data_IF_495793586087
#
_entry.id   IF_495793586087
#
_cell.length_a   1.000
_cell.length_b   1.000
_cell.length_c   1.000
_cell.angle_alpha   90.00
_cell.angle_beta   90.00
_cell.angle_gamma   90.00
#
_symmetry.space_group_name_H-M   'P 1'
#
loop_
_entity.id
_entity.type
_entity.pdbx_description
1 polymer ?
#
# COMPACT_ATOMS: atom_id res chain seq x y z
N UNK A 1 6.82 -15.92 -11.11
CA UNK A 1 5.21 -15.64 -10.99
C UNK A 1 5.06 -13.76 -10.49
N UNK A 2 4.37 -13.39 -11.55
CA UNK A 2 3.94 -11.68 -10.74
C UNK A 2 3.03 -11.69 -9.58
N UNK A 3 3.20 -11.21 -9.29
CA UNK A 3 2.80 -10.71 -8.06
C UNK A 3 1.34 -10.07 -8.66
N UNK A 4 0.57 -10.04 -7.15
CA UNK A 4 -0.61 -9.90 -7.47
C UNK A 4 -1.92 -9.29 -6.80
N UNK A 5 -1.00 -9.39 -5.27
CA UNK A 5 -1.60 -8.71 -4.52
C UNK A 5 -0.54 -7.93 -3.64
N UNK A 6 -0.03 -6.05 -3.51
CA UNK A 6 0.62 -5.48 -3.55
C UNK A 6 0.40 -4.22 -2.78
N UNK A 7 1.15 -4.18 -1.35
CA UNK A 7 1.22 -2.99 -0.95
C UNK A 7 2.47 -2.11 -1.35
N UNK A 8 1.69 -0.74 -0.99
CA UNK A 8 2.78 0.27 -1.28
C UNK A 8 2.66 1.36 -0.43
N UNK A 9 3.44 1.17 0.45
CA UNK A 9 3.79 2.61 1.53
C UNK A 9 4.24 3.82 0.94
N UNK A 10 4.09 4.52 1.24
CA UNK A 10 4.18 6.42 0.67
C UNK A 10 3.88 6.18 -0.83
N UNK A 11 2.59 5.54 -1.03
CA UNK A 11 2.32 5.42 -2.67
C UNK A 11 2.04 6.42 -3.33
N UNK A 12 1.58 7.65 -2.82
CA UNK A 12 0.71 8.84 -3.07
C UNK A 12 2.23 9.57 -3.35
N UNK A 13 3.55 9.50 -3.19
CA UNK A 13 4.51 10.05 -3.19
C UNK A 13 5.16 9.94 -5.00
N UNK A 14 5.27 10.71 -5.23
CA UNK A 14 6.33 11.01 -6.93
C UNK A 14 7.19 9.53 -6.99
N UNK A 15 7.76 9.10 -6.25
CA UNK A 15 8.45 7.64 -6.43
C UNK A 15 7.52 6.74 -6.23
N UNK A 16 7.02 6.71 -4.85
CA UNK A 16 5.58 5.31 -4.70
C UNK A 16 4.63 5.49 -6.01
N UNK A 17 4.25 6.24 -6.43
CA UNK A 17 3.18 6.57 -7.62
C UNK A 17 3.99 6.01 -8.92
N UNK A 18 5.29 6.00 -9.23
CA UNK A 18 6.15 5.76 -10.24
C UNK A 18 5.95 3.88 -10.15
N UNK A 19 6.54 3.81 -9.15
CA UNK A 19 6.21 2.30 -8.24
C UNK A 19 4.52 1.51 -9.09
N UNK A 20 3.90 2.10 -8.62
CA UNK A 20 2.82 1.65 -8.13
C UNK A 20 2.15 1.60 -10.41
N UNK A 21 2.32 2.16 -10.96
CA UNK A 21 2.39 2.31 -12.48
C UNK A 21 2.94 0.99 -12.88
N UNK A 22 4.02 0.87 -12.78
CA UNK A 22 5.05 -0.21 -13.07
C UNK A 22 4.19 -1.18 -12.66
N UNK A 23 3.65 -1.60 -11.38
CA UNK A 23 3.50 -3.01 -11.57
C UNK A 23 1.94 -3.16 -11.57
N UNK A 24 1.15 -1.91 -11.94
CA UNK A 24 -0.16 -2.35 -12.04
C UNK A 24 -0.45 -3.07 -13.53
N UNK A 25 -1.92 -3.26 -13.69
CA UNK A 25 -2.16 -4.23 -14.60
C UNK A 25 -3.29 -4.99 -14.60
N UNK A 26 -4.18 -5.68 -15.47
CA UNK A 26 -5.24 -6.30 -15.33
C UNK A 26 -5.30 -7.12 -14.29
N UNK A 27 -6.70 -7.52 -13.47
CA UNK A 27 -6.28 -8.67 -12.21
C UNK A 27 -5.19 -8.02 -11.22
N UNK A 28 -4.85 -6.99 -10.99
CA UNK A 28 -3.82 -7.11 -10.22
C UNK A 28 -4.60 -5.82 -9.12
N UNK A 29 -4.41 -6.27 -7.62
CA UNK A 29 -4.75 -5.79 -7.03
C UNK A 29 -3.62 -4.81 -5.61
N UNK A 30 -3.96 -3.17 -5.58
CA UNK A 30 -2.76 -2.51 -5.18
C UNK A 30 -3.41 -1.96 -3.72
N UNK A 31 -2.64 -1.67 -2.86
CA UNK A 31 -2.93 -1.05 -1.74
C UNK A 31 -2.32 -0.12 -1.39
N UNK A 32 -2.89 1.31 -1.66
CA UNK A 32 -1.39 2.36 -1.46
C UNK A 32 -1.92 3.23 -0.26
N UNK A 33 -0.90 3.24 0.76
CA UNK A 33 -0.80 4.16 1.70
C UNK A 33 -0.05 5.35 1.51
N UNK A 34 -0.87 6.36 2.07
CA UNK A 34 -0.22 8.05 2.15
C UNK A 34 -0.33 8.51 3.23
N UNK A 35 0.23 9.06 4.27
CA UNK A 35 -0.07 10.37 4.79
C UNK A 35 -0.68 11.30 4.86
N UNK A 36 -0.44 12.15 3.78
CA UNK A 36 -0.77 13.74 3.96
C UNK A 36 -1.65 13.57 2.25
N UNK A 37 -0.85 13.26 1.46
CA UNK A 37 -1.33 13.51 0.05
C UNK A 37 -2.48 13.08 -0.70
N UNK A 38 -3.60 12.98 -0.04
CA UNK A 38 -4.89 12.30 -0.09
C UNK A 38 -5.25 12.84 -1.58
N UNK A 39 -5.34 13.83 -2.40
CA UNK A 39 -5.49 14.44 -3.97
C UNK A 39 -4.49 13.82 -4.71
N UNK A 40 -3.71 13.69 -4.48
CA UNK A 40 -2.41 12.87 -4.82
C UNK A 40 -2.70 11.06 -5.14
N UNK A 41 -3.22 10.87 -3.87
CA UNK A 41 -3.26 9.01 -3.91
C UNK A 41 -4.63 8.87 -4.56
N UNK A 42 -5.68 9.57 -4.65
CA UNK A 42 -7.02 9.69 -5.52
C UNK A 42 -7.10 9.66 -6.78
N UNK A 43 -5.94 10.62 -7.20
CA UNK A 43 -5.39 10.67 -8.54
C UNK A 43 -4.94 9.53 -9.14
N UNK A 44 -4.10 8.96 -8.47
CA UNK A 44 -3.74 8.22 -9.00
C UNK A 44 -4.81 6.39 -8.48
N UNK A 45 -5.22 6.47 -7.42
CA UNK A 45 -6.12 5.46 -7.82
C UNK A 45 -6.64 5.63 -9.09
N UNK A 46 -7.74 6.66 -9.62
CA UNK A 46 -8.60 6.76 -10.41
C UNK A 46 -7.75 6.58 -11.84
N UNK A 47 -6.57 6.86 -11.96
CA UNK A 47 -5.50 6.28 -13.10
C UNK A 47 -5.09 5.24 -13.52
N UNK A 48 -4.57 4.17 -12.04
CA UNK A 48 -4.70 2.59 -11.84
C UNK A 48 -5.73 1.94 -12.34
N UNK A 49 -7.41 2.42 -11.59
CA UNK A 49 -8.34 1.88 -12.01
C UNK A 49 -8.79 1.71 -13.69
N UNK A 50 -8.44 2.79 -13.98
CA UNK A 50 -8.86 2.68 -15.67
C UNK A 50 -7.75 1.71 -16.30
N UNK A 51 -6.85 1.44 -15.81
CA UNK A 51 -5.64 0.07 -16.26
C UNK A 51 -6.21 -1.43 -15.78
N UNK A 52 -7.08 -1.66 -15.05
CA UNK A 52 -8.18 -2.48 -14.94
C UNK A 52 -7.62 -2.89 -13.79
N UNK A 53 -6.66 -1.97 -12.42
CA UNK A 53 -6.55 -2.83 -11.19
C UNK A 53 -7.09 -1.58 -10.13
N UNK A 54 -7.23 -2.81 -8.85
CA UNK A 54 -8.04 -2.57 -8.46
C UNK A 54 -7.27 -2.09 -7.43
N UNK A 55 -7.39 -0.58 -6.69
CA UNK A 55 -6.87 0.20 -5.88
C UNK A 55 -7.68 0.40 -4.60
N UNK A 56 -6.98 0.10 -3.37
CA UNK A 56 -7.01 0.86 -2.48
C UNK A 56 -6.29 1.59 -1.69
N UNK A 57 -7.21 2.76 -0.96
CA UNK A 57 -6.14 3.78 -0.34
C UNK A 57 -6.19 3.51 0.98
N UNK A 58 -5.68 3.75 1.63
CA UNK A 58 -5.35 4.07 3.27
C UNK A 58 -4.34 4.78 3.66
N UNK A 59 -5.18 5.68 4.56
CA UNK A 59 -4.02 6.92 5.04
C UNK A 59 -3.78 6.48 6.28
N UNK A 60 -2.59 7.36 6.89
CA UNK A 60 -1.92 6.77 8.09
C UNK A 60 -0.72 7.45 8.24
N UNK A 61 -0.14 7.58 9.63
CA UNK A 61 1.42 8.09 10.14
C UNK A 61 2.08 7.03 10.13
N UNK A 62 2.76 6.15 9.71
CA UNK A 62 3.73 5.14 10.65
C UNK A 62 4.48 5.44 11.20
N UNK A 63 4.55 6.72 12.20
CA UNK A 63 5.43 7.04 12.79
C UNK A 63 4.43 6.36 14.23
N UNK A 64 3.29 6.13 13.94
CA UNK A 64 1.93 6.21 15.19
C UNK A 64 1.75 4.60 15.19
N UNK A 65 2.12 3.70 16.61
CA UNK A 65 1.68 2.54 16.16
C UNK A 65 -0.04 2.16 15.94
N UNK A 66 -0.91 2.73 16.45
CA UNK A 66 -2.33 2.84 16.65
C UNK A 66 -2.59 3.10 14.79
N UNK A 67 -1.79 4.09 14.00
CA UNK A 67 -1.85 4.18 12.66
C UNK A 67 -1.60 2.88 11.94
N UNK A 68 -0.35 2.11 12.36
CA UNK A 68 0.59 1.21 11.98
C UNK A 68 -0.91 0.11 11.77
N UNK A 69 -1.21 -0.30 13.01
CA UNK A 69 -2.19 -1.31 13.17
C UNK A 69 -4.01 -1.37 12.45
N UNK A 70 -4.14 -0.08 12.22
CA UNK A 70 -5.36 0.41 11.20
C UNK A 70 -4.90 0.02 9.68
N UNK A 71 -3.57 0.33 9.69
CA UNK A 71 -3.11 -0.01 7.87
C UNK A 71 -3.37 -1.26 8.01
N UNK A 72 -2.87 -2.25 8.62
CA UNK A 72 -2.43 -3.66 8.68
C UNK A 72 -4.01 -4.50 8.66
N UNK A 73 -4.71 -3.88 9.39
CA UNK A 73 -5.91 -4.34 9.88
C UNK A 73 -7.00 -4.01 8.21
N UNK A 74 -7.36 -3.22 7.82
CA UNK A 74 -7.53 -2.61 6.65
C UNK A 74 -7.00 -3.61 5.61
N UNK A 75 -5.45 -3.48 5.54
CA UNK A 75 -5.46 -4.50 4.03
C UNK A 75 -5.69 -6.22 4.55
N UNK A 76 -5.64 -6.29 5.32
CA UNK A 76 -6.14 -7.96 5.86
C UNK A 76 -7.33 -8.10 5.48
N UNK A 77 -8.37 -6.58 5.84
CA UNK A 77 -9.46 -6.69 5.23
C UNK A 77 -9.99 -6.88 3.56
N UNK A 78 -9.21 -6.05 3.17
CA UNK A 78 -9.31 -6.23 1.54
C UNK A 78 -8.49 -7.01 0.83
N UNK A 79 -7.34 -7.31 1.12
CA UNK A 79 -6.04 -8.57 0.00
C UNK A 79 -6.65 -9.55 0.95
N UNK A 80 -6.69 -10.03 2.12
CA UNK A 80 -6.54 -11.02 2.77
C UNK A 80 -5.34 -11.91 2.57
N UNK A 81 -4.36 -11.23 1.58
CA UNK A 81 -2.78 -11.90 1.39
C UNK A 81 -2.67 -10.88 0.51
N UNK A 82 -1.15 -11.02 0.54
CA UNK A 82 -0.13 -9.62 -0.19
C UNK A 82 0.45 -10.58 -0.56
N UNK A 83 1.36 -10.48 -1.53
CA UNK A 83 3.03 -10.86 -2.47
C UNK A 83 3.71 -10.51 -2.24
N UNK A 84 3.43 -9.21 -2.21
CA UNK A 84 4.47 -8.00 -2.40
C UNK A 84 4.74 -7.21 -1.58
N UNK A 85 5.50 -6.41 -0.82
CA UNK A 85 5.35 -5.10 0.13
C UNK A 85 6.66 -4.16 -0.13
N UNK A 86 5.80 -2.99 -0.95
CA UNK A 86 6.91 -2.49 -1.11
C UNK A 86 6.99 -1.19 -0.49
N UNK A 87 8.19 -1.46 0.77
CA UNK A 87 8.68 0.15 1.26
C UNK A 87 9.05 1.34 1.19
N UNK A 88 7.78 2.10 0.17
CA UNK A 88 8.51 3.19 0.33
C UNK A 88 8.77 4.58 1.25
N UNK A 89 8.54 4.56 2.38
CA UNK A 89 8.15 5.44 3.33
C UNK A 89 9.52 5.47 3.86
N UNK A 90 9.52 6.22 4.72
CA UNK A 90 11.54 6.68 5.39
C UNK A 90 11.48 5.30 5.90
N UNK A 91 13.06 5.41 6.28
CA UNK A 91 13.35 3.92 6.81
C UNK A 91 13.08 3.71 8.09
N UNK A 92 13.02 4.25 9.09
CA UNK A 92 12.08 4.30 10.50
C UNK A 92 11.05 3.43 10.64
N UNK A 93 10.31 3.92 9.51
CA UNK A 93 8.84 3.96 9.44
C UNK A 93 8.61 2.15 8.68
N UNK A 94 9.44 2.10 7.85
CA UNK A 94 9.84 0.93 7.00
C UNK A 94 10.02 -0.09 7.70
N UNK A 95 11.35 -0.28 9.00
CA UNK A 95 11.25 -0.68 10.09
C UNK A 95 9.98 -1.81 10.43
N UNK A 96 9.70 -0.64 11.32
CA UNK A 96 7.84 -0.56 12.04
C UNK A 96 6.83 -1.38 11.28
N UNK A 97 6.84 -0.86 9.75
CA UNK A 97 5.46 -1.28 9.27
C UNK A 97 6.03 -3.13 8.96
N UNK A 98 6.80 -3.46 8.68
CA UNK A 98 7.52 -4.93 8.27
C UNK A 98 7.06 -5.62 9.45
N UNK A 99 7.76 -5.24 10.68
CA UNK A 99 8.07 -6.04 11.60
C UNK A 99 6.15 -6.28 12.31
N UNK A 100 5.50 -5.40 12.10
CA UNK A 100 3.82 -5.53 12.20
C UNK A 100 3.24 -6.19 11.30
N UNK A 101 3.72 -5.85 10.15
CA UNK A 101 3.03 -7.07 8.87
C UNK A 101 3.41 -8.75 8.91
N UNK A 102 4.24 -8.56 9.43
CA UNK A 102 5.24 -10.23 9.17
C UNK A 102 3.89 -10.95 10.81
N UNK A 103 4.08 -9.94 11.67
CA UNK A 103 3.78 -10.72 13.09
C UNK A 103 2.02 -10.68 13.04
N UNK A 104 1.25 -9.52 12.49
CA UNK A 104 -0.29 -9.40 12.72
C UNK A 104 -0.71 -10.39 11.48
N UNK A 105 0.13 -10.54 10.23
CA UNK A 105 -0.50 -10.90 9.17
C UNK A 105 -0.60 -12.88 9.31
N UNK A 106 0.09 -13.21 10.10
CA UNK A 106 0.62 -14.77 10.25
C UNK A 106 -0.26 -15.27 10.97
N UNK A 107 -1.00 -14.33 12.03
CA UNK A 107 -1.92 -14.85 12.75
C UNK A 107 -3.65 -14.60 12.18
#
# INVERSE_FOLDING_TARGET
MEARKIIITGGATRMGAAIARKLSGPNKEILIHYNKSKLKAEKLKKELSNKGTKVYLVKGDLSKETDIKKIIKFAKSKLKFFDCLVNNASLFENDKLENFSLDSWSK
#
